data_IF_912355964682
#
_entry.id   IF_912355964682
#
_cell.length_a   1.000
_cell.length_b   1.000
_cell.length_c   1.000
_cell.angle_alpha   90.00
_cell.angle_beta   90.00
_cell.angle_gamma   90.00
#
_symmetry.space_group_name_H-M   'P 1'
#
loop_
_entity.id
_entity.type
_entity.pdbx_description
1 polymer ?
#
# COMPACT_ATOMS: atom_id res chain seq x y z
N UNK A 1 -2.99 -32.78 13.54
CA UNK A 1 -3.59 -31.18 14.34
C UNK A 1 -4.23 -30.36 13.52
N UNK A 2 -5.27 -29.93 13.34
CA UNK A 2 -6.11 -29.51 12.14
C UNK A 2 -6.23 -27.78 13.19
N UNK A 3 -5.06 -27.16 13.24
CA UNK A 3 -5.27 -25.29 13.39
C UNK A 3 -6.06 -25.01 13.22
N UNK A 4 -7.19 -24.71 14.14
CA UNK A 4 -8.53 -23.83 14.08
C UNK A 4 -8.09 -22.68 14.04
N UNK A 5 -7.69 -21.80 12.78
CA UNK A 5 -6.87 -20.37 12.51
C UNK A 5 -8.76 -19.71 13.28
N UNK A 6 -8.68 -18.75 14.49
CA UNK A 6 -9.69 -18.15 15.34
C UNK A 6 -9.48 -17.07 14.02
N UNK A 7 -10.48 -16.84 13.15
CA UNK A 7 -10.98 -15.54 12.69
C UNK A 7 -12.45 -15.58 13.15
N UNK A 8 -13.09 -14.46 13.27
CA UNK A 8 -14.47 -14.07 13.11
C UNK A 8 -14.69 -12.86 12.13
N UNK A 9 -16.22 -13.07 11.66
CA UNK A 9 -16.63 -12.09 10.43
C UNK A 9 -17.05 -11.01 11.77
N UNK A 10 -16.58 -9.66 11.12
CA UNK A 10 -17.10 -8.26 12.08
C UNK A 10 -18.22 -7.69 11.39
N UNK A 11 -18.93 -8.25 11.74
CA UNK A 11 -20.44 -7.88 10.76
C UNK A 11 -21.10 -6.02 11.10
N UNK A 12 -20.33 -5.91 12.21
CA UNK A 12 -20.92 -4.70 12.69
C UNK A 12 -19.96 -3.87 12.08
N UNK A 13 -18.91 -4.03 12.10
CA UNK A 13 -17.84 -3.29 11.23
C UNK A 13 -17.81 -3.40 9.60
N UNK A 14 -18.34 -4.43 8.85
CA UNK A 14 -18.48 -4.55 7.83
C UNK A 14 -20.05 -3.23 7.54
N UNK A 15 -20.93 -3.45 8.41
CA UNK A 15 -21.92 -2.19 8.17
C UNK A 15 -21.78 -0.91 8.52
N UNK A 16 -20.81 -0.53 9.19
CA UNK A 16 -20.29 0.51 9.72
C UNK A 16 -19.43 1.05 8.68
N UNK A 17 -18.80 0.92 8.02
CA UNK A 17 -17.69 1.03 6.65
C UNK A 17 -18.59 0.72 5.39
N UNK A 18 -19.23 0.21 5.23
CA UNK A 18 -20.46 -0.18 3.98
C UNK A 18 -19.66 -1.65 3.43
N UNK A 19 -19.00 -2.31 3.86
CA UNK A 19 -18.18 -3.16 3.10
C UNK A 19 -19.07 -4.57 3.37
N UNK A 20 -19.14 -5.47 2.18
CA UNK A 20 -19.97 -6.62 1.89
C UNK A 20 -19.06 -7.54 3.19
N UNK A 21 -18.07 -7.77 3.74
CA UNK A 21 -17.56 -8.36 4.47
C UNK A 21 -16.12 -8.22 5.19
N UNK A 22 -16.24 -8.15 6.40
CA UNK A 22 -14.72 -7.86 7.04
C UNK A 22 -14.35 -9.20 7.83
N UNK A 23 -13.40 -9.37 7.79
CA UNK A 23 -12.88 -11.15 8.61
C UNK A 23 -11.43 -10.45 9.28
N UNK A 24 -11.33 -10.49 10.26
CA UNK A 24 -10.56 -10.33 11.99
C UNK A 24 -9.66 -11.78 11.91
N UNK A 25 -8.42 -11.67 11.66
CA UNK A 25 -7.53 -12.87 12.18
C UNK A 25 -6.68 -12.57 13.17
N UNK A 26 -6.72 -12.96 14.47
CA UNK A 26 -5.72 -12.78 15.81
C UNK A 26 -3.92 -13.80 14.97
N UNK A 27 -3.90 -14.50 13.90
CA UNK A 27 -3.17 -14.80 13.29
C UNK A 27 -3.05 -15.05 11.92
N UNK A 28 -2.13 -15.26 11.07
CA UNK A 28 -2.76 -15.92 9.75
C UNK A 28 -1.31 -15.28 9.26
N UNK A 29 -1.24 -16.81 8.08
CA UNK A 29 -0.07 -16.55 7.49
C UNK A 29 0.38 -15.52 6.56
N UNK A 30 -0.90 -14.53 5.46
CA UNK A 30 -0.93 -13.67 4.92
C UNK A 30 -2.22 -13.05 4.44
N UNK A 31 -2.61 -12.03 4.38
CA UNK A 31 -4.07 -11.19 4.20
C UNK A 31 -4.63 -11.61 3.38
N UNK A 32 -2.87 -11.76 1.85
CA UNK A 32 -3.47 -11.91 0.76
C UNK A 32 -3.64 -12.81 0.34
N UNK A 33 -3.05 -13.99 0.65
CA UNK A 33 -3.69 -15.55 0.69
C UNK A 33 -4.93 -15.82 1.02
N UNK A 34 -5.65 -15.05 1.94
CA UNK A 34 -6.71 -15.19 2.23
C UNK A 34 -7.62 -14.34 1.48
N UNK A 35 -7.51 -13.52 0.99
CA UNK A 35 -8.09 -12.48 0.00
C UNK A 35 -8.09 -13.16 -1.31
N UNK A 36 -7.00 -13.90 -1.68
CA UNK A 36 -7.09 -14.71 -2.87
C UNK A 36 -8.37 -15.80 -2.82
N UNK A 37 -8.10 -16.67 -1.73
CA UNK A 37 -9.22 -17.51 -1.42
C UNK A 37 -10.58 -17.15 -1.80
N UNK A 38 -11.14 -16.09 -0.85
CA UNK A 38 -12.32 -14.92 -1.13
C UNK A 38 -12.54 -14.64 -2.86
N UNK A 39 -11.65 -14.17 -3.14
CA UNK A 39 -11.69 -13.83 -4.89
C UNK A 39 -11.93 -15.00 -5.55
N UNK A 40 -11.17 -16.07 -5.37
CA UNK A 40 -11.72 -17.00 -6.02
C UNK A 40 -13.23 -18.04 -5.90
N UNK A 41 -13.99 -17.45 -4.38
CA UNK A 41 -15.19 -18.12 -3.79
C UNK A 41 -15.81 -16.92 -4.03
N UNK A 42 -15.79 -15.77 -5.62
CA UNK A 42 -16.52 -14.99 -5.94
C UNK A 42 -17.27 -14.01 -4.91
N UNK A 43 -16.03 -13.80 -4.41
CA UNK A 43 -16.59 -13.31 -2.81
C UNK A 43 -16.73 -11.28 -3.56
N UNK A 44 -17.86 -10.79 -2.98
CA UNK A 44 -17.97 -8.92 -3.70
C UNK A 44 -16.24 -8.39 -3.59
N UNK A 45 -16.21 -7.78 -4.24
CA UNK A 45 -15.54 -6.32 -4.28
C UNK A 45 -15.61 -5.81 -2.71
N UNK A 46 -14.30 -5.54 -2.36
CA UNK A 46 -14.41 -4.49 -0.98
C UNK A 46 -14.45 -5.37 0.40
N UNK A 47 -14.47 -6.84 -0.10
CA UNK A 47 -14.48 -7.95 1.15
C UNK A 47 -13.09 -7.90 1.42
N UNK A 48 -12.86 -7.35 2.65
CA UNK A 48 -11.89 -6.85 3.89
C UNK A 48 -11.80 -8.08 4.50
N UNK A 49 -9.90 -8.44 4.92
CA UNK A 49 -9.32 -9.01 5.77
C UNK A 49 -8.53 -8.60 6.48
N UNK A 50 -8.57 -8.20 7.81
CA UNK A 50 -7.42 -7.81 8.67
C UNK A 50 -6.61 -9.21 9.58
N UNK A 51 -5.46 -9.03 9.22
CA UNK A 51 -4.82 -9.65 10.10
C UNK A 51 -3.87 -8.78 11.51
N UNK A 52 -4.17 -9.49 12.70
CA UNK A 52 -3.63 -9.16 13.93
C UNK A 52 -1.88 -8.89 14.09
N UNK A 53 -1.89 -10.32 13.39
CA UNK A 53 -0.46 -10.62 13.13
C UNK A 53 -0.17 -11.55 11.89
N UNK A 54 0.99 -11.28 11.35
CA UNK A 54 1.27 -12.24 9.92
C UNK A 54 2.16 -13.11 10.05
N UNK A 55 2.35 -14.40 9.87
CA UNK A 55 3.66 -14.88 10.12
C UNK A 55 4.34 -15.31 8.57
N UNK A 56 3.75 -15.11 7.60
CA UNK A 56 4.37 -15.05 6.20
C UNK A 56 3.87 -13.60 5.23
N UNK A 57 3.96 -12.47 6.11
CA UNK A 57 3.83 -11.29 5.34
C UNK A 57 5.03 -11.33 4.26
N UNK A 58 4.27 -10.67 2.95
CA UNK A 58 4.95 -10.10 1.78
C UNK A 58 4.79 -8.55 1.59
N UNK A 59 6.09 -8.33 0.98
CA UNK A 59 6.40 -6.85 0.05
C UNK A 59 6.33 -7.47 -1.39
N UNK A 60 6.16 -6.75 -2.33
CA UNK A 60 7.03 -6.79 -3.41
C UNK A 60 8.22 -8.03 -3.69
N UNK A 61 8.48 -8.85 -4.84
CA UNK A 61 9.30 -9.47 -5.42
C UNK A 61 9.45 -9.97 -4.14
N UNK A 62 8.85 -10.77 -3.13
CA UNK A 62 9.10 -11.90 -2.34
C UNK A 62 9.84 -11.39 -1.00
N UNK A 63 9.79 -9.89 -0.67
CA UNK A 63 10.20 -9.23 0.81
C UNK A 63 9.31 -10.06 1.20
N UNK A 64 10.39 -9.71 2.64
CA UNK A 64 9.34 -10.01 3.28
C UNK A 64 8.66 -9.06 4.05
N UNK A 65 7.61 -8.92 4.72
CA UNK A 65 7.01 -7.80 5.47
C UNK A 65 7.03 -8.28 6.83
N UNK A 66 7.45 -7.44 7.65
CA UNK A 66 7.35 -7.27 9.63
C UNK A 66 5.93 -7.11 10.03
N UNK A 67 5.61 -7.74 10.49
CA UNK A 67 3.65 -7.89 11.09
C UNK A 67 3.94 -8.28 12.24
N UNK A 68 4.55 -7.78 13.33
CA UNK A 68 4.52 -8.41 14.71
C UNK A 68 3.16 -7.54 15.28
N UNK A 69 2.40 -8.14 16.39
CA UNK A 69 0.80 -8.03 16.55
C UNK A 69 0.43 -6.55 17.44
N UNK A 70 0.06 -5.88 16.98
CA UNK A 70 -0.88 -4.55 17.23
C UNK A 70 -0.28 -3.76 16.59
N UNK A 71 1.36 -3.66 16.30
CA UNK A 71 2.06 -2.56 15.29
C UNK A 71 1.68 -2.06 14.48
N UNK A 72 0.62 -2.19 13.91
CA UNK A 72 0.11 -1.81 12.49
C UNK A 72 -0.73 -2.55 11.88
N UNK A 73 -1.62 -1.77 10.91
CA UNK A 73 -2.78 -2.41 9.82
C UNK A 73 -2.12 -3.29 9.12
N UNK A 74 -2.33 -4.44 9.14
CA UNK A 74 -2.20 -5.93 8.37
C UNK A 74 -3.39 -6.00 7.04
N UNK A 75 -3.77 -5.62 6.69
CA UNK A 75 -5.14 -5.79 5.85
C UNK A 75 -4.86 -6.38 4.35
N UNK A 76 -5.94 -6.54 4.00
CA UNK A 76 -6.05 -7.15 1.83
C UNK A 76 -7.21 -7.15 1.77
N UNK A 77 -7.61 -6.74 0.57
CA UNK A 77 -9.24 -6.23 0.32
C UNK A 77 -8.80 -7.07 -1.42
N UNK A 78 -11.05 -7.55 -1.52
CA UNK A 78 -11.07 -8.30 -2.75
C UNK A 78 -11.42 -7.13 -3.76
N UNK A 79 -10.58 -6.93 -4.59
CA UNK A 79 -11.08 -5.73 -5.71
C UNK A 79 -11.57 -6.51 -6.84
N UNK A 80 -12.98 -5.97 -7.63
CA UNK A 80 -13.20 -6.09 -8.90
C UNK A 80 -11.61 -5.56 -9.82
N UNK A 81 -11.84 -6.88 -10.70
CA UNK A 81 -10.72 -6.64 -12.17
C UNK A 81 -10.96 -5.37 -12.85
N UNK A 82 -9.90 -4.30 -12.37
CA UNK A 82 -10.14 -2.90 -12.97
C UNK A 82 -9.24 -2.87 -14.19
N UNK A 83 -9.46 -2.63 -15.09
CA UNK A 83 -8.60 -2.15 -16.91
C UNK A 83 -7.44 -1.24 -16.00
N UNK A 84 -7.28 -0.53 -15.44
CA UNK A 84 -6.29 0.29 -15.00
C UNK A 84 -5.61 -0.59 -14.41
N UNK A 85 -4.83 -1.36 -13.90
CA UNK A 85 -3.87 -2.28 -13.45
C UNK A 85 -2.74 -1.23 -12.77
N UNK A 86 -1.98 -1.36 -14.17
CA UNK A 86 -0.89 -0.81 -13.73
C UNK A 86 -0.68 0.61 -12.59
N UNK A 87 -1.99 1.52 -12.67
CA UNK A 87 -2.10 2.70 -12.04
C UNK A 87 -2.27 2.01 -10.51
N UNK A 88 -2.89 1.44 -10.35
CA UNK A 88 -3.52 0.66 -8.92
C UNK A 88 -3.04 1.02 -7.65
N UNK A 89 -1.68 0.36 -7.95
CA UNK A 89 -0.95 0.64 -6.62
C UNK A 89 -0.83 1.98 -6.23
N UNK A 90 -0.90 2.92 -7.29
CA UNK A 90 -1.03 4.18 -7.27
C UNK A 90 -2.20 5.10 -6.51
N UNK A 91 -3.07 4.24 -7.07
CA UNK A 91 -4.86 4.95 -7.16
C UNK A 91 -4.91 4.95 -5.05
N UNK A 92 -4.23 4.05 -4.84
CA UNK A 92 -4.65 3.12 -3.60
C UNK A 92 -3.95 3.70 -2.65
N UNK A 93 -2.52 4.12 -3.12
CA UNK A 93 -1.65 4.93 -2.55
C UNK A 93 -2.36 5.71 -1.90
N UNK A 94 -2.77 6.83 -3.15
CA UNK A 94 -3.25 8.34 -2.91
C UNK A 94 -4.59 8.04 -1.91
N UNK A 95 -5.53 7.10 -2.01
CA UNK A 95 -6.68 7.04 -1.03
C UNK A 95 -6.22 6.99 0.11
N UNK A 96 -4.98 5.88 0.51
CA UNK A 96 -4.48 6.01 1.75
C UNK A 96 -3.76 7.27 2.46
N UNK A 97 -2.89 7.98 1.40
CA UNK A 97 -2.21 8.80 1.81
C UNK A 97 -3.57 9.37 2.34
N UNK A 98 -4.33 10.61 1.75
CA UNK A 98 -5.82 11.18 2.20
C UNK A 98 -6.33 10.52 3.68
N UNK A 99 -6.54 9.18 3.53
CA UNK A 99 -7.07 8.83 5.09
C UNK A 99 -5.92 8.34 5.95
N UNK A 100 -4.93 9.10 6.13
CA UNK A 100 -3.83 8.85 6.87
C UNK A 100 -3.47 10.15 7.23
N UNK A 101 -3.22 11.19 6.38
CA UNK A 101 -3.07 12.76 6.18
C UNK A 101 -4.49 13.33 7.67
N UNK A 102 -5.56 12.76 7.29
CA UNK A 102 -6.58 13.35 8.57
C UNK A 102 -6.44 12.49 10.13
N UNK A 103 -5.56 11.47 9.79
CA UNK A 103 -4.98 10.96 11.16
C UNK A 103 -3.91 11.98 11.77
N UNK A 104 -2.76 12.19 10.99
CA UNK A 104 -1.07 12.82 11.33
C UNK A 104 -1.12 14.47 11.52
N UNK A 105 -2.33 14.69 10.25
CA UNK A 105 -1.99 16.07 10.17
C UNK A 105 -0.63 16.27 9.96
N UNK A 106 -0.28 15.89 9.04
CA UNK A 106 1.58 15.81 8.23
C UNK A 106 0.89 15.19 6.89
N UNK A 107 1.87 16.22 5.87
CA UNK A 107 1.40 15.53 4.65
C UNK A 107 2.09 13.78 4.30
N UNK A 108 1.21 12.99 3.74
CA UNK A 108 1.45 11.65 3.52
C UNK A 108 1.68 11.41 2.00
N UNK A 109 2.75 11.79 1.36
CA UNK A 109 3.61 11.37 0.04
C UNK A 109 3.73 9.47 -0.54
N UNK A 110 3.64 9.32 -1.63
CA UNK A 110 3.37 8.44 -2.31
C UNK A 110 5.29 8.38 -3.06
N UNK A 111 5.76 7.50 -3.03
CA UNK A 111 7.03 7.03 -3.34
C UNK A 111 6.40 5.72 -4.64
N UNK A 112 6.88 5.92 -5.27
CA UNK A 112 6.76 5.02 -6.58
C UNK A 112 7.34 3.75 -6.27
N UNK A 113 6.65 2.74 -6.43
CA UNK A 113 5.54 2.30 -7.31
C UNK A 113 4.33 1.89 -5.85
N UNK A 114 4.98 1.74 -4.73
CA UNK A 114 4.31 1.33 -3.32
C UNK A 114 4.15 1.65 -2.03
N UNK A 115 4.91 2.55 -1.72
CA UNK A 115 5.55 3.21 -0.57
C UNK A 115 4.52 4.05 0.00
N UNK A 116 4.28 4.68 1.10
CA UNK A 116 3.74 5.63 1.83
C UNK A 116 4.90 6.19 2.99
N UNK A 117 4.73 7.81 2.82
CA UNK A 117 6.02 7.90 3.06
C UNK A 117 5.94 9.65 4.27
N UNK A 118 6.25 9.14 4.98
CA UNK A 118 6.37 10.38 6.21
C UNK A 118 7.61 10.93 6.58
N UNK A 119 8.00 12.57 6.38
CA UNK A 119 9.39 12.85 6.38
C UNK A 119 10.08 11.90 5.71
N UNK A 120 10.50 11.80 4.68
CA UNK A 120 11.09 10.71 3.95
C UNK A 120 11.65 9.55 4.45
N UNK A 121 10.71 8.93 5.50
CA UNK A 121 10.54 7.66 5.79
C UNK A 121 9.25 6.74 6.17
N UNK A 122 9.59 5.27 5.97
CA UNK A 122 8.53 4.15 4.94
C UNK A 122 7.74 4.49 6.23
N UNK A 123 6.37 4.48 5.89
CA UNK A 123 5.16 4.39 6.94
C UNK A 123 4.55 3.10 6.62
N UNK A 124 4.39 2.73 5.41
CA UNK A 124 3.22 1.55 4.76
C UNK A 124 4.12 1.18 3.12
N UNK A 125 3.51 0.02 2.82
CA UNK A 125 3.43 -0.03 1.73
C UNK A 125 2.58 -0.84 0.84
N UNK A 126 1.97 -1.41 -0.32
CA UNK A 126 1.19 -1.37 -1.09
C UNK A 126 1.39 -2.82 -1.93
N UNK A 127 0.56 -4.21 -1.85
CA UNK A 127 0.85 -5.26 -2.67
C UNK A 127 -0.23 -5.50 -3.29
N UNK A 128 -0.18 -5.13 -4.83
CA UNK A 128 -1.53 -5.53 -5.85
C UNK A 128 -1.11 -6.75 -6.27
N UNK A 129 -1.64 -7.95 -5.90
CA UNK A 129 -1.84 -9.54 -6.12
C UNK A 129 -2.23 -9.58 -7.70
N UNK A 130 -2.59 -10.04 -8.85
CA UNK A 130 -3.71 -10.59 -9.68
C UNK A 130 -3.65 -11.71 -10.28
N UNK A 131 -4.33 -12.67 -10.43
CA UNK A 131 -4.81 -14.17 -11.60
C UNK A 131 -5.67 -13.46 -12.30
N UNK A 132 -6.41 -14.50 -13.23
CA UNK A 132 -6.72 -13.92 -14.40
C UNK A 132 -8.11 -14.13 -14.02
N UNK A 133 -8.98 -13.83 -13.03
CA UNK A 133 -10.24 -13.64 -12.74
C UNK A 133 -10.56 -12.76 -11.56
N UNK A 134 -9.50 -12.62 -10.61
CA UNK A 134 -9.02 -12.05 -9.71
C UNK A 134 -8.15 -10.63 -9.27
N UNK A 135 -8.49 -9.91 -8.19
CA UNK A 135 -7.61 -8.86 -7.88
C UNK A 135 -7.30 -8.61 -6.44
N UNK A 136 -6.11 -8.50 -6.04
CA UNK A 136 -6.27 -8.63 -4.23
C UNK A 136 -5.59 -7.39 -4.12
N UNK A 137 -5.44 -6.39 -3.42
CA UNK A 137 -4.97 -5.43 -2.53
C UNK A 137 -4.13 -5.40 -1.12
N UNK A 138 -3.23 -5.73 -1.12
CA UNK A 138 -2.43 -5.60 0.62
C UNK A 138 -1.77 -4.74 0.83
N UNK A 139 -2.50 -4.09 2.07
CA UNK A 139 -2.45 -2.61 2.56
C UNK A 139 -1.16 -2.95 4.09
N UNK A 140 -0.13 -2.88 4.18
CA UNK A 140 0.56 -2.43 5.24
C UNK A 140 1.16 -1.12 6.02
N UNK A 141 0.48 -0.53 6.90
CA UNK A 141 1.06 0.60 7.86
C UNK A 141 1.16 0.15 9.04
N UNK A 142 2.18 0.80 8.97
CA UNK A 142 2.97 0.81 10.73
C UNK A 142 1.99 1.70 11.55
N UNK A 143 1.54 1.29 12.62
CA UNK A 143 0.38 1.87 13.54
C UNK A 143 1.43 2.73 15.06
N UNK A 144 1.74 1.73 15.77
CA UNK A 144 2.06 1.70 16.88
C UNK A 144 3.82 1.98 16.95
N UNK A 145 4.16 1.13 16.16
CA UNK A 145 5.60 0.99 16.20
C UNK A 145 6.14 0.61 14.63
N UNK A 146 7.23 1.30 14.54
CA UNK A 146 7.50 0.76 13.36
C UNK A 146 8.53 -0.66 13.73
N UNK A 147 8.78 -1.65 12.18
CA UNK A 147 9.86 -2.42 12.36
C UNK A 147 11.36 -1.57 12.71
N UNK A 148 12.43 -2.87 13.41
CA UNK A 148 13.45 -2.39 13.20
C UNK A 148 14.38 -2.79 12.00
N UNK A 149 15.18 -1.33 11.58
CA UNK A 149 15.58 -1.73 10.42
C UNK A 149 16.75 -2.77 10.10
N UNK A 150 17.06 -3.40 11.06
CA UNK A 150 17.98 -4.46 10.76
C UNK A 150 16.23 -5.95 10.69
N UNK A 151 15.53 -5.88 10.71
CA UNK A 151 14.39 -7.01 10.77
C UNK A 151 13.77 -6.91 9.42
N UNK A 152 14.21 -5.53 8.58
CA UNK A 152 13.55 -5.16 7.60
C UNK A 152 14.82 -6.10 6.14
N UNK A 153 15.27 -6.84 6.43
CA UNK A 153 16.30 -7.60 5.70
C UNK A 153 16.66 -8.24 4.31
N UNK A 154 15.46 -7.89 3.72
CA UNK A 154 14.91 -8.61 2.38
C UNK A 154 15.12 -7.73 0.95
N UNK A 155 15.78 -6.52 1.00
CA UNK A 155 16.35 -5.65 0.17
C UNK A 155 16.44 -4.06 0.61
N UNK A 156 17.50 -3.70 -0.04
CA UNK A 156 18.07 -2.21 0.74
C UNK A 156 16.75 -1.02 0.04
N UNK A 157 15.74 -1.68 1.40
CA UNK A 157 14.81 0.21 1.44
C UNK A 157 16.03 1.03 2.03
N UNK A 158 16.12 2.15 1.30
CA UNK A 158 16.74 3.02 1.40
C UNK A 158 15.87 4.14 2.16
N UNK A 159 15.02 3.93 2.70
CA UNK A 159 13.88 4.59 3.69
C UNK A 159 14.22 3.87 4.82
N UNK A 160 14.31 4.36 5.79
CA UNK A 160 14.14 4.30 7.74
C UNK A 160 12.55 3.83 7.82
N UNK A 161 12.21 3.00 8.51
CA UNK A 161 10.94 2.48 8.68
C UNK A 161 10.02 4.11 9.83
N UNK A 162 9.31 4.58 9.79
CA UNK A 162 8.17 5.08 10.68
C UNK A 162 7.13 4.73 10.89
N UNK A 163 6.24 5.00 11.97
CA UNK A 163 4.75 4.66 12.08
C UNK A 163 3.89 6.09 12.92
N UNK A 164 2.54 5.54 12.49
CA UNK A 164 1.41 6.79 12.85
C UNK A 164 1.73 7.60 14.36
N UNK A 165 1.89 6.58 15.37
CA UNK A 165 2.38 7.38 16.59
C UNK A 165 3.46 7.76 16.88
N UNK A 166 4.37 8.14 15.95
CA UNK A 166 5.42 8.97 15.91
C UNK A 166 5.01 10.36 15.28
N UNK A 167 3.96 10.68 14.63
CA UNK A 167 3.55 11.77 13.98
C UNK A 167 2.40 12.01 14.62
N UNK A 168 1.41 11.07 15.22
CA UNK A 168 0.09 11.83 15.67
C UNK A 168 -0.16 11.66 17.35
N UNK A 169 -0.85 12.43 17.62
CA UNK A 169 -0.75 12.57 19.67
C UNK A 169 -1.89 11.21 19.73
N UNK A 170 -3.25 11.02 18.75
CA UNK A 170 -3.91 10.00 18.80
C UNK A 170 -3.87 8.92 17.91
N UNK A 171 -4.11 8.03 17.54
CA UNK A 171 -4.02 6.83 16.65
C UNK A 171 -5.29 5.94 16.97
N UNK A 172 -6.20 6.24 15.85
CA UNK A 172 -7.22 4.84 15.70
C UNK A 172 -6.75 3.66 16.22
N UNK A 173 -8.07 3.22 16.42
CA UNK A 173 -7.37 1.42 16.65
C UNK A 173 -7.89 0.91 15.37
N UNK A 174 -6.47 -0.37 15.12
CA UNK A 174 -6.14 -1.19 13.94
C UNK A 174 -7.38 -1.50 12.84
N UNK A 175 -8.63 -1.46 13.87
CA UNK A 175 -9.54 -2.13 13.12
C UNK A 175 -10.30 -0.94 12.60
N UNK A 176 -10.77 -0.05 13.16
CA UNK A 176 -10.87 1.64 12.91
C UNK A 176 -10.50 2.13 11.74
N UNK A 177 -9.17 1.98 11.46
CA UNK A 177 -8.42 2.59 10.69
C UNK A 177 -8.53 1.70 9.61
N UNK A 178 -8.35 0.34 9.65
CA UNK A 178 -8.72 -0.89 8.59
C UNK A 178 -9.40 -0.73 7.68
N UNK A 179 -10.88 -0.35 8.69
CA UNK A 179 -12.17 0.15 7.71
C UNK A 179 -12.08 0.98 7.14
N UNK A 180 -11.81 2.19 7.63
CA UNK A 180 -11.40 3.71 6.87
C UNK A 180 -10.82 3.54 6.13
N UNK A 181 -9.81 2.91 5.69
CA UNK A 181 -9.35 2.74 4.62
C UNK A 181 -9.35 2.08 3.52
N UNK A 182 -10.08 1.25 4.19
CA UNK A 182 -11.24 0.58 2.86
C UNK A 182 -11.92 1.27 2.37
N UNK A 183 -12.76 1.56 2.88
CA UNK A 183 -13.78 2.69 2.55
C UNK A 183 -13.22 3.89 1.47
N UNK A 184 -12.27 4.40 2.02
CA UNK A 184 -11.65 5.24 0.94
C UNK A 184 -11.35 4.75 0.13
N UNK A 185 -10.78 3.70 -0.36
CA UNK A 185 -10.04 3.09 -1.39
C UNK A 185 -11.00 2.51 -2.48
N UNK A 186 -12.52 2.29 -2.07
CA UNK A 186 -13.58 2.13 -2.36
C UNK A 186 -14.00 3.02 -2.99
N UNK A 187 -14.21 4.59 -2.56
CA UNK A 187 -14.32 5.55 -2.65
C UNK A 187 -13.94 5.92 -4.49
N UNK A 188 -12.31 5.98 -4.23
CA UNK A 188 -11.44 6.20 -5.18
C UNK A 188 -11.60 5.39 -6.74
N UNK A 189 -11.90 3.84 -6.10
CA UNK A 189 -11.97 3.23 -7.13
C UNK A 189 -13.70 3.71 -8.08
N UNK A 190 -14.44 3.76 -7.28
CA UNK A 190 -15.90 4.17 -7.66
C UNK A 190 -16.18 5.34 -8.69
N UNK A 191 -14.96 6.21 -8.26
CA UNK A 191 -15.41 7.56 -9.33
C UNK A 191 -14.84 7.24 -10.73
N UNK A 192 -15.96 7.43 -11.69
CA UNK A 192 -16.13 7.57 -13.00
C UNK A 192 -14.85 8.12 -13.82
N UNK A 193 -14.03 9.11 -13.14
CA UNK A 193 -12.88 9.28 -13.47
C UNK A 193 -11.96 8.80 -12.41
N UNK A 194 -11.73 7.64 -11.67
CA UNK A 194 -10.77 7.43 -10.58
C UNK A 194 -9.31 7.40 -11.37
N UNK A 195 -9.33 7.10 -12.09
CA UNK A 195 -7.70 7.16 -12.77
C UNK A 195 -7.28 8.69 -12.82
N UNK A 196 -7.66 9.28 -13.91
CA UNK A 196 -7.54 10.41 -13.94
C UNK A 196 -6.91 11.61 -12.74
N UNK A 197 -8.31 11.36 -12.09
CA UNK A 197 -8.16 11.99 -10.51
C UNK A 197 -7.05 11.53 -9.75
N UNK A 198 -7.02 10.71 -9.40
CA UNK A 198 -5.46 9.74 -8.82
C UNK A 198 -4.43 9.81 -9.29
N UNK A 199 -4.10 10.11 -10.11
CA UNK A 199 -2.66 10.19 -11.19
C UNK A 199 -2.70 12.29 -10.85
N UNK A 200 -3.50 12.44 -11.12
CA UNK A 200 -3.32 13.96 -10.52
C UNK A 200 -3.31 14.49 -8.89
N UNK A 201 -3.71 13.52 -8.31
CA UNK A 201 -3.55 13.66 -6.41
C UNK A 201 -2.06 13.09 -6.01
N UNK A 202 -1.79 12.46 -6.98
CA UNK A 202 -0.44 11.58 -7.25
C UNK A 202 0.78 12.40 -7.42
N UNK A 203 0.60 13.18 -8.21
CA UNK A 203 1.14 14.67 -8.85
C UNK A 203 1.90 15.43 -7.75
N UNK A 204 0.79 15.41 -7.17
CA UNK A 204 0.67 16.61 -5.68
C UNK A 204 1.34 15.86 -4.53
N UNK A 205 1.35 14.37 -4.41
CA UNK A 205 1.79 13.56 -3.35
C UNK A 205 3.80 12.82 -3.55
N UNK A 206 3.95 12.86 -4.89
CA UNK A 206 4.69 12.39 -6.06
C UNK A 206 6.60 12.65 -5.00
N UNK A 207 6.46 11.67 -3.84
CA UNK A 207 7.83 11.80 -2.85
C UNK A 207 8.95 11.78 -3.95
N UNK A 208 9.31 11.36 -5.02
CA UNK A 208 10.39 11.63 -6.20
C UNK A 208 10.89 12.66 -6.64
N UNK A 209 9.17 13.04 -6.94
CA UNK A 209 9.85 14.32 -8.07
C UNK A 209 10.47 14.98 -7.85
N UNK A 210 11.43 15.36 -9.33
CA UNK A 210 12.60 16.39 -8.92
C UNK A 210 13.80 15.66 -8.26
N UNK A 211 13.94 14.83 -7.84
CA UNK A 211 14.74 14.14 -7.03
C UNK A 211 15.64 13.39 -8.25
N UNK A 212 17.29 13.12 -7.64
CA UNK A 212 18.17 11.92 -8.30
C UNK A 212 18.06 10.82 -7.73
N UNK A 213 17.87 9.58 -8.57
CA UNK A 213 17.21 8.52 -8.36
C UNK A 213 17.84 7.45 -9.01
N UNK A 214 18.41 6.05 -8.75
CA UNK A 214 18.28 4.96 -9.03
C UNK A 214 17.33 3.95 -9.56
N UNK A 215 17.06 3.49 -10.89
CA UNK A 215 16.08 2.66 -11.09
C UNK A 215 17.12 1.15 -11.14
N UNK A 216 16.11 0.35 -11.33
CA UNK A 216 16.67 -1.22 -11.48
C UNK A 216 16.55 -1.33 -13.17
N UNK A 217 15.42 -0.54 -13.79
CA UNK A 217 15.19 -0.99 -15.31
C UNK A 217 16.11 -0.05 -15.92
N UNK A 218 16.47 1.22 -15.62
CA UNK A 218 16.97 2.02 -16.27
C UNK A 218 18.21 3.07 -15.83
N UNK A 219 18.86 2.70 -14.53
CA UNK A 219 20.13 2.91 -14.08
C UNK A 219 19.74 4.47 -13.53
N UNK A 220 20.75 5.05 -13.58
CA UNK A 220 20.14 6.85 -12.60
C UNK A 220 19.54 7.64 -13.38
N UNK A 221 19.09 8.70 -13.01
CA UNK A 221 18.11 9.99 -13.40
C UNK A 221 17.48 10.87 -13.07
N UNK A 222 16.62 11.76 -13.05
CA UNK A 222 15.81 12.82 -12.70
C UNK A 222 14.65 12.12 -12.63
N UNK A 223 14.02 11.90 -11.08
CA UNK A 223 12.02 11.62 -11.35
C UNK A 223 11.15 12.50 -11.82
N UNK A 224 10.76 12.42 -13.00
CA UNK A 224 9.74 13.96 -13.84
C UNK A 224 8.30 13.55 -13.13
N UNK A 225 7.86 12.03 -12.72
CA UNK A 225 6.59 12.22 -12.17
C UNK A 225 6.05 10.63 -13.00
N UNK A 226 5.05 10.57 -13.04
CA UNK A 226 4.55 9.64 -13.64
C UNK A 226 3.55 9.94 -14.83
N UNK A 227 3.73 8.95 -16.03
CA UNK A 227 2.58 9.32 -17.50
C UNK A 227 1.26 8.48 -17.09
N UNK A 228 0.27 8.59 -18.20
CA UNK A 228 -1.10 8.22 -17.83
C UNK A 228 -1.40 6.96 -17.55
N UNK A 229 -0.04 6.01 -17.90
CA UNK A 229 -0.08 4.52 -17.49
C UNK A 229 0.84 4.72 -16.33
N UNK A 230 0.94 5.46 -15.32
CA UNK A 230 1.40 5.15 -14.36
C UNK A 230 2.78 4.40 -13.87
N UNK A 231 3.76 4.77 -15.30
CA UNK A 231 4.80 4.40 -15.28
C UNK A 231 5.88 5.53 -14.74
N UNK A 232 6.68 5.05 -13.92
CA UNK A 232 8.13 6.78 -13.72
C UNK A 232 8.53 6.97 -14.63
N UNK A 233 8.32 8.08 -14.88
CA UNK A 233 8.81 9.01 -16.29
C UNK A 233 10.70 9.89 -15.55
N UNK A 234 11.75 9.16 -16.16
CA UNK A 234 12.90 8.94 -15.41
C UNK A 234 13.84 10.05 -16.97
N UNK A 235 14.12 11.50 -16.48
CA UNK A 235 14.88 11.96 -17.39
C UNK A 235 16.92 11.60 -17.17
N UNK A 236 17.56 10.88 -18.05
CA UNK A 236 18.73 10.88 -18.16
C UNK A 236 19.58 11.69 -18.37
N UNK A 237 21.53 11.43 -18.21
CA UNK A 237 22.07 12.71 -18.69
C UNK A 237 22.23 13.29 -19.62
N UNK A 238 21.79 12.35 -21.20
CA UNK A 238 21.16 13.05 -22.32
C UNK A 238 20.49 13.60 -22.29
N UNK A 239 19.19 14.13 -21.33
CA UNK A 239 18.19 15.03 -21.33
C UNK A 239 16.96 14.29 -21.98
N UNK A 240 16.99 13.23 -22.35
CA UNK A 240 15.81 12.05 -22.72
C UNK A 240 15.23 11.63 -21.50
N UNK A 241 13.82 11.77 -21.58
CA UNK A 241 13.37 11.79 -20.72
C UNK A 241 12.15 9.64 -21.07
N UNK A 242 12.60 9.15 -20.36
CA UNK A 242 12.20 7.45 -20.54
C UNK A 242 11.18 6.74 -19.35
N UNK A 243 9.86 6.05 -19.94
CA UNK A 243 9.31 5.34 -18.92
C UNK A 243 10.38 4.04 -18.23
N UNK A 244 9.46 4.07 -16.94
CA UNK A 244 10.00 3.20 -15.88
C UNK A 244 8.79 2.25 -15.80
N UNK A 245 8.73 1.15 -16.29
CA UNK A 245 7.91 0.12 -15.97
C UNK A 245 7.57 -0.74 -14.28
N UNK A 246 8.94 -1.02 -13.69
CA UNK A 246 8.73 -1.55 -12.87
C UNK A 246 9.91 -1.74 -12.35
N UNK A 247 10.20 -2.55 -11.15
CA UNK A 247 11.95 -2.52 -10.39
C UNK A 247 11.38 -1.96 -8.84
N UNK A 248 12.60 -1.00 -8.18
CA UNK A 248 12.90 -0.79 -6.87
C UNK A 248 13.63 0.70 -7.44
N UNK A 249 13.13 1.96 -6.62
CA UNK A 249 14.04 3.25 -6.85
C UNK A 249 14.70 3.36 -5.55
N UNK A 250 15.52 3.81 -5.88
CA UNK A 250 16.59 4.26 -4.22
C UNK A 250 16.79 6.27 -5.28
N UNK A 251 16.50 6.41 -3.61
CA UNK A 251 17.07 8.21 -3.81
C UNK A 251 18.36 8.11 -3.51
N UNK A 252 19.13 9.10 -4.30
CA UNK A 252 20.53 9.61 -4.25
C UNK A 252 20.31 10.75 -3.70
N UNK A 253 22.31 10.76 -3.40
CA UNK A 253 22.58 12.58 -3.50
C UNK A 253 22.52 12.86 -4.66
N UNK A 254 22.23 14.33 -4.86
CA UNK A 254 22.42 15.59 -5.63
C UNK A 254 23.65 15.14 -6.38
N UNK A 255 23.86 14.72 -7.51
CA UNK A 255 25.36 14.74 -8.11
C UNK A 255 26.17 16.18 -7.71
#
# INVERSE_FOLDING_TARGET
MTDHEQHRLDTTRAAEFGLPGFEVWEEIGSTNDRARVLAREDRDRGWLVVGMKQTAGRGRRGTRWVSAPGDGVWMSMVLAHPDAMAQLPLLIGVACAEALEEVVNVPVTVKWPNDLIIDDRKLGGILVERGTDWVVAGIGINVSAAPDPGECLDGPSDLSPTALAEHARHVPSVLGLAGTLARRILDHLDESKGVDRALLAFRSRDALRGRWVQTDERGPGIARGVDEDGMLLLELDDGSVVPVRSGSVRVLPQP
#
